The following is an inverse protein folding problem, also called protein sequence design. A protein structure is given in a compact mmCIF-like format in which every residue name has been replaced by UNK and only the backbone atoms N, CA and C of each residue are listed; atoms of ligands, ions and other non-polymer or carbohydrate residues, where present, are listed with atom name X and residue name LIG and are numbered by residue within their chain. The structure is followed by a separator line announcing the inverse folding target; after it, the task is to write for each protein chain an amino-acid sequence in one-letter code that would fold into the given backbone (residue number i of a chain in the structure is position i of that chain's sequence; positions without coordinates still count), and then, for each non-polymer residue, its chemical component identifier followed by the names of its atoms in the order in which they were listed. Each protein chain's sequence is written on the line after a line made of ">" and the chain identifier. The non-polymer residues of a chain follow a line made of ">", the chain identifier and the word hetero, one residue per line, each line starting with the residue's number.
data_IF_097220662198
#
_entry.id   IF_097220662198
#
_cell.length_a   1.000
_cell.length_b   1.000
_cell.length_c   1.000
_cell.angle_alpha   90.00
_cell.angle_beta   90.00
_cell.angle_gamma   90.00
#
_symmetry.space_group_name_H-M   'P 1'
#
loop_
_entity.id
_entity.type
_entity.pdbx_description
1 polymer ?
#
# COMPACT_ATOMS: atom_id res chain seq x y z
N UNK A 1 35.29 -28.50 1.03
CA UNK A 1 35.94 -26.69 0.68
C UNK A 1 34.88 -25.56 1.11
N UNK A 2 34.96 -25.52 1.86
CA UNK A 2 33.97 -24.29 2.10
C UNK A 2 34.17 -23.12 0.86
N UNK A 3 32.84 -23.28 0.13
CA UNK A 3 32.65 -22.45 -1.04
C UNK A 3 32.80 -20.41 -0.47
N UNK A 4 34.04 -19.73 -1.15
CA UNK A 4 34.54 -18.52 -0.48
C UNK A 4 32.68 -17.52 -1.21
N UNK A 5 32.39 -16.95 -0.61
CA UNK A 5 31.37 -16.51 -0.60
C UNK A 5 29.56 -17.07 0.10
N UNK A 6 30.04 -18.11 0.91
CA UNK A 6 28.25 -18.64 1.15
C UNK A 6 27.99 -17.93 2.85
N UNK A 7 26.99 -18.24 3.09
CA UNK A 7 26.42 -17.41 4.12
C UNK A 7 26.57 -18.14 5.20
N UNK A 8 27.08 -17.30 6.69
CA UNK A 8 26.91 -18.06 7.83
C UNK A 8 25.97 -18.95 8.65
N UNK A 9 24.48 -18.25 8.16
CA UNK A 9 23.79 -19.41 8.50
C UNK A 9 23.58 -20.45 7.29
N UNK A 10 23.99 -20.78 5.93
CA UNK A 10 24.34 -21.94 5.11
C UNK A 10 25.51 -22.83 5.69
N UNK A 11 26.16 -22.51 6.38
CA UNK A 11 27.84 -22.87 6.62
C UNK A 11 26.96 -23.60 7.97
N UNK A 12 26.53 -23.03 8.90
CA UNK A 12 25.68 -23.56 10.34
C UNK A 12 24.45 -24.59 10.17
N UNK A 13 24.24 -24.77 9.08
CA UNK A 13 22.81 -25.94 8.48
C UNK A 13 23.74 -26.94 7.99
N UNK A 14 24.86 -26.69 7.02
CA UNK A 14 25.61 -28.16 6.86
C UNK A 14 26.21 -28.46 8.05
N UNK A 15 26.58 -28.22 8.92
CA UNK A 15 27.55 -28.13 9.85
C UNK A 15 26.53 -29.33 10.56
N UNK A 16 25.31 -28.51 11.42
CA UNK A 16 24.33 -29.31 11.94
C UNK A 16 24.03 -30.68 11.39
N UNK A 17 23.69 -30.49 9.99
CA UNK A 17 22.84 -31.81 9.23
C UNK A 17 24.44 -32.91 8.99
N UNK A 18 25.90 -32.48 9.06
CA UNK A 18 26.57 -33.71 8.83
C UNK A 18 27.17 -33.67 10.34
N UNK A 19 26.82 -33.20 11.50
CA UNK A 19 26.66 -33.60 12.72
C UNK A 19 26.25 -34.77 13.16
N UNK A 20 24.65 -34.28 12.64
CA UNK A 20 23.35 -35.54 12.92
C UNK A 20 23.88 -36.72 12.16
N UNK A 21 24.22 -36.58 10.73
CA UNK A 21 24.76 -37.57 10.35
C UNK A 21 25.53 -38.45 11.22
N UNK A 22 26.91 -37.77 11.35
CA UNK A 22 28.04 -38.45 11.99
C UNK A 22 27.56 -38.92 13.45
N UNK A 23 25.86 -38.30 14.45
CA UNK A 23 25.73 -39.26 15.39
C UNK A 23 24.72 -40.36 14.97
N UNK A 24 24.16 -40.29 13.91
CA UNK A 24 23.78 -41.50 13.76
C UNK A 24 24.20 -42.90 13.08
N UNK A 25 25.84 -41.99 12.27
CA UNK A 25 26.72 -43.60 11.88
C UNK A 25 27.25 -43.96 13.41
N UNK A 26 27.34 -43.05 14.56
CA UNK A 26 28.20 -43.87 15.47
C UNK A 26 27.38 -44.80 16.20
N UNK A 27 25.62 -44.70 16.44
CA UNK A 27 24.70 -45.58 16.74
C UNK A 27 24.51 -46.47 16.10
N UNK A 28 25.29 -46.73 15.03
CA UNK A 28 25.07 -47.70 13.72
C UNK A 28 26.49 -49.10 14.50
N UNK A 29 26.07 -49.99 14.62
CA UNK A 29 26.88 -50.86 15.10
C UNK A 29 27.23 -51.92 14.22
N UNK A 30 27.73 -51.52 12.87
CA UNK A 30 27.87 -52.87 12.14
C UNK A 30 28.67 -53.77 12.38
N UNK A 31 29.43 -53.56 13.62
CA UNK A 31 30.03 -55.64 13.86
C UNK A 31 28.92 -55.45 14.53
N UNK A 32 27.82 -55.58 14.87
CA UNK A 32 27.07 -56.29 15.55
C UNK A 32 26.20 -56.56 14.58
N UNK A 33 25.64 -56.27 13.41
CA UNK A 33 25.16 -56.60 12.45
C UNK A 33 25.30 -57.51 12.01
N UNK A 34 26.71 -57.95 12.19
CA UNK A 34 27.38 -59.09 11.20
C UNK A 34 28.18 -59.53 11.54
N UNK A 35 28.75 -59.76 12.76
CA UNK A 35 29.65 -60.38 13.82
C UNK A 35 29.22 -61.78 13.52
N UNK A 36 27.75 -61.84 13.62
CA UNK A 36 26.96 -63.44 14.24
C UNK A 36 27.28 -64.26 12.45
N UNK A 37 27.79 -63.43 11.92
CA UNK A 37 28.02 -64.38 10.16
C UNK A 37 29.08 -65.69 10.16
N UNK A 38 29.15 -66.64 10.20
CA UNK A 38 30.32 -67.72 10.52
C UNK A 38 30.85 -67.21 9.43
N UNK A 39 32.29 -67.30 9.56
CA UNK A 39 33.57 -67.00 8.98
C UNK A 39 33.86 -65.68 8.38
N UNK A 40 33.32 -64.32 9.04
CA UNK A 40 33.78 -63.10 9.13
C UNK A 40 34.76 -62.80 9.93
N UNK A 41 35.93 -62.32 9.41
CA UNK A 41 37.04 -62.45 10.44
C UNK A 41 36.84 -60.77 10.53
N UNK A 42 37.23 -60.67 12.27
CA UNK A 42 37.43 -59.41 12.45
C UNK A 42 37.61 -58.11 11.45
N UNK A 43 38.54 -58.00 10.92
CA UNK A 43 39.21 -57.15 9.94
C UNK A 43 38.85 -56.70 8.65
N UNK A 44 37.77 -58.37 8.66
CA UNK A 44 36.58 -57.89 7.09
C UNK A 44 35.42 -56.86 7.42
N UNK A 45 35.21 -57.12 8.89
CA UNK A 45 33.85 -56.41 9.25
C UNK A 45 34.50 -55.06 9.62
N UNK A 46 35.54 -54.85 10.22
CA UNK A 46 36.16 -53.24 10.41
C UNK A 46 36.42 -52.82 9.15
N UNK A 47 36.67 -53.23 7.90
CA UNK A 47 36.90 -52.88 6.47
C UNK A 47 35.71 -52.23 5.62
N UNK A 48 34.12 -53.53 6.05
CA UNK A 48 33.00 -53.28 5.59
C UNK A 48 32.56 -51.85 5.89
N UNK A 49 32.91 -52.00 7.78
CA UNK A 49 32.33 -50.77 8.38
C UNK A 49 33.23 -49.02 8.01
N UNK A 50 34.19 -49.59 7.77
CA UNK A 50 34.72 -48.12 7.04
C UNK A 50 34.47 -47.63 5.62
N UNK A 51 34.65 -48.79 5.03
CA UNK A 51 33.83 -48.55 3.59
C UNK A 51 32.36 -47.79 3.64
N UNK A 52 31.57 -48.45 4.11
CA UNK A 52 29.73 -48.29 4.66
C UNK A 52 29.80 -46.98 4.89
N UNK A 53 30.14 -46.35 6.02
CA UNK A 53 30.79 -45.26 6.64
C UNK A 53 31.06 -43.81 5.76
N UNK A 54 32.12 -44.32 5.11
CA UNK A 54 32.17 -43.23 3.73
C UNK A 54 31.54 -43.27 2.48
N UNK A 55 31.30 -44.33 2.40
CA UNK A 55 30.50 -44.02 1.09
C UNK A 55 28.71 -43.62 1.25
N UNK A 56 28.28 -44.26 2.55
CA UNK A 56 26.93 -43.51 2.92
C UNK A 56 27.46 -41.58 3.17
N UNK A 57 28.62 -41.51 3.95
CA UNK A 57 29.13 -39.87 4.32
C UNK A 57 29.35 -39.10 2.72
N UNK A 58 29.84 -39.59 2.00
CA UNK A 58 30.11 -39.04 0.71
C UNK A 58 28.23 -38.89 -0.13
N UNK A 59 27.31 -40.11 -0.20
CA UNK A 59 26.14 -40.32 -0.66
C UNK A 59 25.64 -38.71 0.10
N UNK A 60 25.55 -39.02 1.73
CA UNK A 60 24.60 -38.38 2.32
C UNK A 60 25.16 -36.36 1.60
N UNK A 61 26.73 -36.32 1.65
CA UNK A 61 27.32 -35.02 1.53
C UNK A 61 26.70 -34.34 0.05
N UNK A 62 26.27 -35.47 -0.70
CA UNK A 62 25.81 -35.15 -2.13
C UNK A 62 24.71 -34.74 -2.50
N UNK A 63 23.50 -35.39 -1.15
CA UNK A 63 22.46 -34.84 -1.03
C UNK A 63 22.02 -33.24 -0.48
N UNK A 64 22.56 -33.07 0.63
CA UNK A 64 22.74 -31.93 1.40
C UNK A 64 23.39 -30.60 -0.09
N UNK A 65 24.35 -31.04 -0.77
CA UNK A 65 24.89 -30.03 -2.00
C UNK A 65 24.27 -29.97 -2.50
N UNK A 66 22.98 -31.29 -3.32
CA UNK A 66 21.96 -31.00 -4.16
C UNK A 66 20.80 -29.89 -3.79
N UNK A 67 20.53 -30.60 -2.21
CA UNK A 67 19.22 -29.56 -1.43
C UNK A 67 19.59 -28.03 -1.61
N UNK A 68 20.41 -27.74 -1.38
CA UNK A 68 21.33 -26.24 -0.97
C UNK A 68 21.21 -25.55 -2.94
N UNK A 69 21.63 -26.92 -3.69
CA UNK A 69 21.53 -25.99 -4.59
C UNK A 69 20.39 -25.70 -5.72
N UNK A 70 19.27 -27.05 -5.57
CA UNK A 70 17.88 -27.18 -6.34
C UNK A 70 16.88 -26.13 -5.45
N UNK A 71 17.13 -26.10 -4.19
CA UNK A 71 16.27 -25.34 -3.41
C UNK A 71 16.42 -23.88 -3.53
N UNK A 72 17.38 -23.54 -3.82
CA UNK A 72 18.57 -22.05 -3.66
C UNK A 72 18.66 -21.91 -1.79
N UNK A 73 18.72 -22.89 -1.06
CA UNK A 73 19.10 -22.64 0.10
C UNK A 73 19.86 -21.18 1.02
N UNK A 74 21.32 -21.57 0.13
CA UNK A 74 21.91 -20.28 0.91
C UNK A 74 22.00 -18.59 0.07
N UNK A 75 20.73 -18.48 -0.64
CA UNK A 75 19.89 -17.21 -0.97
C UNK A 75 18.79 -17.28 -0.06
N UNK A 76 18.63 -18.17 0.29
CA UNK A 76 16.93 -17.84 1.16
C UNK A 76 17.99 -17.63 2.58
N UNK A 77 18.63 -18.46 3.17
CA UNK A 77 19.07 -18.33 4.49
C UNK A 77 20.07 -16.99 4.64
N UNK A 78 20.78 -16.27 3.22
CA UNK A 78 20.95 -14.61 2.97
C UNK A 78 19.79 -13.96 3.32
N UNK A 79 18.82 -14.16 2.68
CA UNK A 79 17.45 -13.26 2.93
C UNK A 79 17.11 -12.63 3.84
N UNK A 80 16.79 -14.07 5.35
CA UNK A 80 16.71 -14.35 6.24
C UNK A 80 17.61 -13.43 7.11
N UNK A 81 18.49 -13.69 6.99
CA UNK A 81 19.68 -13.04 7.86
C UNK A 81 19.01 -11.41 7.74
N UNK A 82 19.35 -10.98 6.13
CA UNK A 82 18.59 -9.66 5.69
C UNK A 82 17.46 -9.36 6.64
N UNK A 83 17.11 -9.81 6.36
CA UNK A 83 15.33 -9.26 6.85
C UNK A 83 15.28 -9.03 8.57
N UNK A 84 16.43 -10.11 8.97
CA UNK A 84 16.64 -10.05 10.59
C UNK A 84 17.38 -8.76 10.93
N UNK A 85 18.25 -8.30 10.05
CA UNK A 85 19.41 -6.79 9.99
C UNK A 85 18.55 -6.09 10.27
N UNK A 86 17.36 -5.63 9.29
CA UNK A 86 16.55 -4.61 9.00
C UNK A 86 16.20 -4.53 10.34
N UNK A 87 15.30 -5.19 11.38
CA UNK A 87 14.38 -5.51 12.13
C UNK A 87 15.65 -5.18 13.49
N UNK A 88 16.88 -4.93 13.68
CA UNK A 88 17.33 -4.60 14.73
C UNK A 88 16.95 -3.77 15.58
N UNK A 89 16.19 -2.74 14.94
CA UNK A 89 15.72 -1.84 15.63
C UNK A 89 14.49 -1.71 16.25
N UNK A 90 13.87 -2.84 16.15
CA UNK A 90 12.48 -3.17 17.22
C UNK A 90 12.77 -4.15 17.98
N UNK A 91 13.69 -4.60 18.48
CA UNK A 91 14.39 -5.41 19.89
C UNK A 91 12.61 -4.94 20.97
N UNK A 92 12.87 -6.05 21.26
CA UNK A 92 11.43 -6.14 22.40
C UNK A 92 10.15 -6.13 21.72
N UNK A 93 9.76 -5.51 20.55
CA UNK A 93 8.21 -5.70 19.96
C UNK A 93 8.20 -7.12 19.86
N UNK A 94 6.81 -7.43 19.93
CA UNK A 94 6.24 -8.80 19.22
C UNK A 94 5.88 -8.14 17.72
N UNK A 95 6.64 -8.76 17.02
CA UNK A 95 6.23 -8.59 15.66
C UNK A 95 4.92 -9.43 15.16
N UNK A 96 3.64 -8.65 14.70
CA UNK A 96 2.60 -8.92 13.99
C UNK A 96 2.74 -10.14 13.77
N UNK A 97 1.83 -11.24 13.60
CA UNK A 97 1.37 -12.89 13.31
C UNK A 97 -0.45 -12.51 12.82
N UNK A 98 -0.02 -13.37 11.70
CA UNK A 98 -1.65 -13.97 11.32
C UNK A 98 -2.58 -14.29 11.94
N UNK A 99 -3.62 -13.71 12.34
CA UNK A 99 -4.60 -13.82 13.22
C UNK A 99 -5.69 -15.07 13.37
N UNK A 100 -5.42 -15.61 11.77
CA UNK A 100 -6.50 -16.69 11.67
C UNK A 100 -7.21 -16.29 10.56
N UNK A 101 -7.45 -15.33 11.06
CA UNK A 101 -9.07 -14.23 10.12
C UNK A 101 -8.38 -13.90 8.68
N UNK A 102 -8.30 -14.13 7.75
CA UNK A 102 -8.21 -13.47 5.94
C UNK A 102 -8.64 -12.59 6.06
N UNK A 103 -9.97 -11.86 6.62
CA UNK A 103 -9.97 -10.89 6.27
C UNK A 103 -9.85 -9.70 7.21
N UNK A 104 -9.75 -9.82 8.74
CA UNK A 104 -8.62 -8.95 9.10
C UNK A 104 -7.12 -8.86 8.54
N UNK A 105 -6.12 -9.83 8.48
CA UNK A 105 -4.77 -9.94 7.82
C UNK A 105 -5.06 -9.31 6.23
N UNK A 106 -6.27 -9.44 5.57
CA UNK A 106 -6.10 -8.17 4.36
C UNK A 106 -6.52 -7.30 4.37
N UNK A 107 -7.23 -6.78 5.50
CA UNK A 107 -7.51 -5.52 5.50
C UNK A 107 -6.76 -4.60 6.19
N UNK A 108 -5.27 -5.46 6.89
CA UNK A 108 -4.28 -4.78 7.11
C UNK A 108 -3.49 -4.68 6.24
N UNK A 109 -3.02 -5.83 5.48
CA UNK A 109 -2.55 -5.14 4.06
C UNK A 109 -2.97 -3.95 3.36
N UNK A 110 -3.96 -3.87 3.17
CA UNK A 110 -4.87 -2.71 2.16
C UNK A 110 -5.00 -1.15 3.05
N UNK A 111 -4.51 -1.57 4.55
CA UNK A 111 -4.74 -0.41 5.07
C UNK A 111 -3.82 1.08 4.07
N UNK A 112 -2.61 0.74 3.55
CA UNK A 112 -2.02 1.81 3.19
C UNK A 112 -2.12 2.42 1.44
N UNK A 113 -3.44 1.69 1.07
CA UNK A 113 -3.63 1.82 0.04
C UNK A 113 -5.19 2.40 -0.17
N UNK A 114 -5.61 2.18 0.91
CA UNK A 114 -6.58 2.68 1.51
C UNK A 114 -6.73 3.97 1.87
N UNK A 115 -5.86 4.03 3.17
CA UNK A 115 -5.48 5.66 3.83
C UNK A 115 -5.17 6.29 2.67
N UNK A 116 -4.19 6.05 1.43
CA UNK A 116 -3.80 7.13 0.25
C UNK A 116 -4.93 7.45 -0.10
N UNK A 117 -6.08 6.15 -1.28
CA UNK A 117 -6.76 6.80 -1.80
C UNK A 117 -8.12 7.70 -0.76
N UNK A 118 -7.91 7.11 0.59
CA UNK A 118 -8.68 8.45 1.23
C UNK A 118 -8.30 9.84 1.53
N UNK A 119 -7.19 10.38 1.51
CA UNK A 119 -6.65 11.39 1.50
C UNK A 119 -6.55 12.12 0.19
N UNK A 120 -6.69 11.36 -1.00
CA UNK A 120 -6.48 11.36 -2.21
C UNK A 120 -8.79 12.65 -2.33
N UNK A 121 -9.18 10.98 -1.92
CA UNK A 121 -10.56 11.73 -1.58
C UNK A 121 -10.81 13.54 -1.37
N UNK A 122 -10.78 13.19 0.04
CA UNK A 122 -10.36 14.72 0.90
C UNK A 122 -9.97 15.61 0.22
N UNK A 123 -8.71 15.67 -0.22
CA UNK A 123 -7.93 16.91 -0.96
C UNK A 123 -9.02 17.21 -2.30
N UNK A 124 -9.63 16.42 -3.01
CA UNK A 124 -10.60 16.45 -4.35
C UNK A 124 -11.91 17.35 -3.89
N UNK A 125 -12.64 17.01 -2.71
CA UNK A 125 -13.69 17.69 -1.84
C UNK A 125 -13.44 18.68 -1.68
N UNK A 126 -12.04 18.93 -0.38
CA UNK A 126 -11.74 20.11 -0.32
C UNK A 126 -11.85 20.95 -1.26
N UNK A 127 -11.21 20.82 -2.36
CA UNK A 127 -11.02 22.17 -3.72
C UNK A 127 -12.17 22.31 -4.33
N UNK A 128 -13.32 21.10 -4.21
CA UNK A 128 -14.28 21.37 -4.91
C UNK A 128 -15.63 22.08 -3.93
N UNK A 129 -15.28 21.92 -2.42
CA UNK A 129 -16.05 22.75 -1.84
C UNK A 129 -15.68 24.38 -1.99
N UNK A 130 -14.17 24.94 -2.13
CA UNK A 130 -13.88 26.04 -2.13
C UNK A 130 -14.49 26.67 -3.42
N UNK A 131 -14.39 25.72 -4.51
CA UNK A 131 -15.05 25.99 -5.67
C UNK A 131 -16.62 26.52 -5.37
N UNK A 132 -17.00 25.33 -4.79
CA UNK A 132 -18.53 26.02 -4.67
C UNK A 132 -19.32 27.74 -3.87
N UNK A 133 -17.92 27.61 -2.71
CA UNK A 133 -18.10 28.55 -1.69
C UNK A 133 -17.73 30.13 -3.11
N UNK A 134 -16.99 30.30 -3.94
CA UNK A 134 -16.52 30.95 -4.38
C UNK A 134 -17.61 31.28 -5.64
N UNK A 135 -18.50 30.56 -6.02
CA UNK A 135 -19.24 30.55 -6.85
C UNK A 135 -20.44 31.04 -6.31
N UNK A 136 -20.94 30.89 -5.22
CA UNK A 136 -21.44 31.23 -4.60
C UNK A 136 -21.93 32.62 -4.10
N UNK A 137 -20.63 32.89 -3.93
CA UNK A 137 -20.17 34.11 -3.54
C UNK A 137 -20.83 35.06 -4.92
N UNK A 138 -20.11 34.74 -6.15
CA UNK A 138 -20.11 35.74 -7.41
C UNK A 138 -21.61 35.54 -7.88
N UNK A 139 -22.67 34.43 -7.59
CA UNK A 139 -23.75 34.09 -7.88
C UNK A 139 -24.65 35.04 -6.97
N UNK A 140 -24.45 35.27 -5.49
CA UNK A 140 -25.17 36.31 -4.76
C UNK A 140 -24.80 37.99 -5.47
N UNK A 141 -23.25 38.32 -5.64
CA UNK A 141 -22.88 39.57 -6.24
C UNK A 141 -23.74 40.05 -7.41
N UNK A 142 -23.75 38.34 -8.63
CA UNK A 142 -24.61 38.54 -9.37
C UNK A 142 -26.26 39.71 -9.42
N UNK A 143 -26.85 38.74 -7.98
CA UNK A 143 -27.74 38.82 -8.05
C UNK A 143 -28.62 40.15 -7.17
N UNK A 144 -27.61 40.44 -6.57
CA UNK A 144 -27.53 41.96 -6.28
C UNK A 144 -27.44 43.08 -6.83
N UNK A 145 -26.16 42.84 -8.19
CA UNK A 145 -26.58 43.75 -8.98
C UNK A 145 -27.44 43.87 -10.07
N UNK A 146 -28.51 42.82 -10.25
CA UNK A 146 -29.51 42.86 -10.85
C UNK A 146 -31.10 42.97 -9.94
N UNK A 147 -30.98 43.02 -8.91
CA UNK A 147 -31.68 43.97 -8.41
C UNK A 147 -32.00 45.32 -8.22
N UNK A 148 -30.67 45.55 -8.53
CA UNK A 148 -29.89 46.86 -8.44
C UNK A 148 -30.38 47.77 -9.80
N UNK A 149 -30.49 46.96 -10.81
CA UNK A 149 -30.62 47.60 -11.85
C UNK A 149 -32.29 47.74 -12.43
N UNK A 150 -32.70 46.43 -11.83
CA UNK A 150 -34.01 46.37 -11.65
C UNK A 150 -34.94 47.14 -11.19
N UNK A 151 -34.48 48.06 -9.95
CA UNK A 151 -34.80 49.46 -9.09
C UNK A 151 -34.26 50.21 -10.16
N UNK A 152 -33.45 50.62 -10.75
CA UNK A 152 -32.49 51.47 -11.55
C UNK A 152 -33.94 52.05 -12.60
N UNK A 153 -34.22 50.83 -13.59
CA UNK A 153 -35.27 50.38 -14.62
C UNK A 153 -36.32 51.17 -13.66
N UNK A 154 -37.01 50.32 -12.86
CA UNK A 154 -37.90 50.74 -12.32
C UNK A 154 -38.62 52.54 -11.81
N UNK A 155 -37.35 52.75 -11.58
CA UNK A 155 -37.45 54.76 -11.32
C UNK A 155 -37.39 55.37 -12.47
N UNK A 156 -36.46 54.70 -13.87
CA UNK A 156 -36.41 55.66 -14.92
C UNK A 156 -37.43 55.60 -15.64
N UNK A 157 -38.62 54.08 -15.45
CA UNK A 157 -40.12 54.17 -15.78
C UNK A 157 -40.78 55.23 -15.37
N UNK A 158 -40.75 55.21 -14.02
CA UNK A 158 -41.65 56.13 -13.53
C UNK A 158 -41.36 57.62 -13.85
N UNK A 159 -40.04 58.19 -13.79
CA UNK A 159 -39.64 59.40 -14.26
C UNK A 159 -40.37 59.64 -15.61
N UNK A 160 -40.17 58.69 -16.45
CA UNK A 160 -40.59 58.57 -17.68
C UNK A 160 -42.29 58.91 -17.93
N UNK A 161 -43.09 58.06 -17.01
CA UNK A 161 -44.45 58.27 -16.93
C UNK A 161 -44.80 59.85 -16.39
N UNK A 162 -44.14 59.92 -15.18
CA UNK A 162 -44.26 61.13 -14.49
C UNK A 162 -44.18 62.65 -15.67
N UNK A 163 -43.14 62.27 -16.78
CA UNK A 163 -42.65 63.43 -17.36
C UNK A 163 -43.80 63.85 -18.81
N UNK A 164 -44.33 62.19 -19.20
CA UNK A 164 -45.26 62.44 -20.21
C UNK A 164 -46.88 62.68 -19.61
N UNK A 165 -46.98 62.67 -18.47
CA UNK A 165 -48.45 62.87 -17.51
C UNK A 165 -47.95 64.75 -17.71
N UNK A 166 -47.15 65.54 -17.21
CA UNK A 166 -46.79 66.63 -17.09
C UNK A 166 -46.56 67.36 -18.51
N UNK A 167 -46.55 66.82 -19.53
CA UNK A 167 -46.37 66.89 -21.15
C UNK A 167 -47.88 67.17 -21.67
N UNK A 168 -48.18 66.06 -21.27
CA UNK A 168 -49.86 66.22 -21.44
C UNK A 168 -50.62 67.17 -20.72
N UNK A 169 -50.82 67.46 -19.35
CA UNK A 169 -50.94 68.49 -18.47
C UNK A 169 -51.03 69.72 -19.41
N UNK A 170 -49.41 70.28 -19.81
CA UNK A 170 -48.95 71.77 -20.22
C UNK A 170 -49.77 71.78 -21.68
N UNK A 171 -50.28 71.03 -22.26
CA UNK A 171 -50.47 70.90 -23.69
C UNK A 171 -51.72 70.97 -23.64
N UNK A 172 -52.62 70.64 -22.93
CA UNK A 172 -53.90 70.54 -22.03
C UNK A 172 -54.73 71.82 -21.79
N UNK A 173 -53.23 72.79 -20.92
CA UNK A 173 -53.43 73.98 -20.85
C UNK A 173 -53.26 75.14 -21.64
N UNK A 174 -52.48 74.94 -22.32
CA UNK A 174 -51.94 75.52 -23.54
C UNK A 174 -53.39 75.40 -24.59
N UNK A 175 -53.84 74.13 -25.14
CA UNK A 175 -55.13 74.36 -25.47
C UNK A 175 -56.59 74.96 -24.80
N UNK A 176 -56.51 74.70 -23.30
CA UNK A 176 -57.27 75.78 -23.16
C UNK A 176 -57.46 77.36 -23.30
N UNK A 177 -56.07 77.64 -23.04
CA UNK A 177 -55.83 78.89 -23.19
C UNK A 177 -55.89 79.42 -24.76
N UNK A 178 -55.73 78.71 -25.57
CA UNK A 178 -55.65 79.31 -26.91
C UNK A 178 -56.90 79.35 -27.47
N UNK A 179 -58.18 78.06 -27.02
CA UNK A 179 -59.21 78.61 -27.05
C UNK A 179 -60.36 79.83 -26.29
N UNK A 180 -59.86 80.12 -25.19
CA UNK A 180 -60.19 80.89 -24.36
C UNK A 180 -59.86 82.64 -24.97
N UNK A 181 -58.74 82.84 -25.92
CA UNK A 181 -58.42 83.71 -26.82
C UNK A 181 -59.33 83.72 -28.12
N UNK A 182 -60.00 82.72 -28.39
CA UNK A 182 -60.33 83.10 -29.74
C UNK A 182 -62.17 83.52 -29.41
N UNK A 183 -61.95 83.26 -28.34
CA UNK A 183 -63.70 83.79 -27.90
C UNK A 183 -63.79 85.41 -27.91
N UNK A 184 -62.75 86.14 -27.64
CA UNK A 184 -62.97 87.47 -27.56
C UNK A 184 -62.01 88.02 -28.68
#
# INVERSE_FOLDING_TARGET
>A
MMAAGEGKQAQLLRLVLRKAFEDVMESISFAELIGEKPGMKKKKVDRFNSTCKTELGQEFQGIVESLFRDEGMDQLLKSRQELIEEQKDMEGCTAWRPSGSVVDDMLSFNMNVITAKRKQATVMCEKAEREVETLFSQVQEARAKAIHHQKQLSAAEDQSKNLIEFINTQEEAHLRTACSLIIY
#
